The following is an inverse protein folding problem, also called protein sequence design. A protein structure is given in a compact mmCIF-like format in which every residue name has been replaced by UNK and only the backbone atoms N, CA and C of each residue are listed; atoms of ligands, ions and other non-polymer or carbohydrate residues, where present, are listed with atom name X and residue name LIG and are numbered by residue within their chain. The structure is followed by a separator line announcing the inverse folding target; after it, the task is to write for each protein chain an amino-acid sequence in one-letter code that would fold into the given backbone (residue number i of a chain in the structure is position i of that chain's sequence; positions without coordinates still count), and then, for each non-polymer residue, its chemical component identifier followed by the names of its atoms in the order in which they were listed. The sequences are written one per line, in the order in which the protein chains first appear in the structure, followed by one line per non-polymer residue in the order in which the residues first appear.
data_IF_326984890879
#
_entry.id   IF_326984890879
#
_cell.length_a   1.000
_cell.length_b   1.000
_cell.length_c   1.000
_cell.angle_alpha   90.00
_cell.angle_beta   90.00
_cell.angle_gamma   90.00
#
_symmetry.space_group_name_H-M   'P 1'
#
loop_
_entity.id
_entity.type
_entity.pdbx_description
1 polymer ?
#
# COMPACT_ATOMS: atom_id res chain seq x y z
N UNK A 1 23.04 14.93 -6.34
CA UNK A 1 21.85 14.81 -5.91
C UNK A 1 21.50 15.78 -5.02
N UNK A 2 20.47 15.85 -5.24
CA UNK A 2 19.75 17.06 -3.89
C UNK A 2 18.89 17.16 -3.28
N UNK A 3 18.82 17.25 -1.81
CA UNK A 3 18.23 17.16 -0.74
C UNK A 3 17.16 16.51 -0.13
N UNK A 4 15.96 16.54 -1.84
CA UNK A 4 14.78 16.33 -2.00
C UNK A 4 14.92 14.79 -2.40
N UNK A 5 15.42 14.37 -3.33
CA UNK A 5 15.82 12.55 -3.71
C UNK A 5 16.67 12.22 -2.19
N UNK A 6 17.33 12.55 -1.36
CA UNK A 6 17.79 11.39 -0.54
C UNK A 6 16.88 11.86 0.77
N UNK A 7 15.97 12.57 0.78
CA UNK A 7 14.83 12.22 1.77
C UNK A 7 13.74 11.90 0.87
N UNK A 8 13.23 11.58 -0.21
CA UNK A 8 12.38 10.59 -0.73
C UNK A 8 12.80 9.20 -0.81
N UNK A 9 14.29 9.06 -1.01
CA UNK A 9 15.09 7.70 -1.19
C UNK A 9 14.74 7.19 0.42
N UNK A 10 14.75 8.24 1.59
CA UNK A 10 14.67 7.70 3.21
C UNK A 10 13.39 7.34 3.15
N UNK A 11 12.74 8.26 3.14
CA UNK A 11 10.91 7.63 3.16
C UNK A 11 10.81 6.79 2.09
N UNK A 12 11.62 6.75 1.29
CA UNK A 12 11.03 4.97 0.65
C UNK A 12 11.37 3.86 1.09
N UNK A 13 12.74 3.76 1.39
CA UNK A 13 13.19 2.89 2.86
C UNK A 13 12.63 2.19 3.82
N UNK A 14 12.27 3.52 4.74
CA UNK A 14 11.27 3.11 5.84
C UNK A 14 9.78 2.76 5.61
N UNK A 15 9.11 2.81 4.22
CA UNK A 15 7.81 2.51 3.88
C UNK A 15 8.27 0.95 3.55
N UNK A 16 9.27 0.42 3.13
CA UNK A 16 9.44 -0.85 2.67
C UNK A 16 10.01 -1.52 3.20
N UNK A 17 10.54 -1.33 4.74
CA UNK A 17 10.75 -2.13 5.55
C UNK A 17 9.66 -2.31 6.28
N UNK A 18 8.78 -1.74 6.54
CA UNK A 18 7.08 -1.78 7.18
C UNK A 18 6.68 -2.68 6.40
N UNK A 19 6.28 -2.98 4.91
CA UNK A 19 6.16 -3.48 4.19
C UNK A 19 6.66 -5.13 4.09
N UNK A 20 7.83 -5.40 4.37
CA UNK A 20 8.34 -6.29 4.52
C UNK A 20 7.96 -7.32 5.85
N UNK A 21 7.97 -6.36 6.77
CA UNK A 21 7.42 -7.17 8.33
C UNK A 21 6.00 -7.61 7.93
N UNK A 22 5.31 -6.56 7.64
CA UNK A 22 3.77 -7.12 7.17
C UNK A 22 3.29 -8.31 6.33
N UNK A 23 4.54 -8.38 5.67
CA UNK A 23 4.09 -9.23 4.22
C UNK A 23 4.85 -10.86 5.50
N UNK A 24 5.43 -10.51 6.11
CA UNK A 24 6.60 -11.72 6.63
C UNK A 24 5.34 -12.29 8.29
N UNK A 25 4.84 -11.33 9.01
CA UNK A 25 3.87 -11.35 10.44
C UNK A 25 2.53 -11.69 9.66
N UNK A 26 1.50 -11.59 8.81
CA UNK A 26 0.67 -11.26 8.46
C UNK A 26 0.25 -12.37 6.91
N UNK A 27 -0.21 -13.62 7.21
CA UNK A 27 -0.55 -14.29 5.73
C UNK A 27 -1.65 -13.55 5.14
N UNK A 28 -1.97 -12.74 5.16
CA UNK A 28 -3.42 -12.19 5.04
C UNK A 28 -2.71 -11.18 3.83
N UNK A 29 -1.21 -11.06 3.97
CA UNK A 29 -0.62 -9.99 2.53
C UNK A 29 0.05 -11.24 1.77
N UNK A 30 0.61 -12.28 2.24
CA UNK A 30 1.54 -13.26 1.54
C UNK A 30 1.28 -12.89 -0.13
N UNK A 31 0.20 -12.99 -0.64
CA UNK A 31 0.22 -12.93 -1.78
C UNK A 31 0.23 -11.56 -2.90
N UNK A 32 0.29 -10.54 -2.01
CA UNK A 32 0.66 -9.27 -2.64
C UNK A 32 2.19 -9.20 -3.40
N UNK A 33 2.34 -8.70 -4.69
CA UNK A 33 3.30 -8.83 -5.35
C UNK A 33 4.31 -7.34 -4.50
N UNK A 34 5.38 -7.97 -4.36
CA UNK A 34 6.25 -6.67 -3.96
C UNK A 34 6.51 -5.39 -4.64
N UNK A 35 6.68 -6.02 -6.10
CA UNK A 35 7.16 -4.59 -6.93
C UNK A 35 5.89 -3.64 -7.30
N UNK A 36 4.56 -4.33 -6.94
CA UNK A 36 3.43 -2.81 -7.18
C UNK A 36 3.44 -2.19 -6.36
N UNK A 37 3.69 -3.45 -4.31
CA UNK A 37 3.56 -2.21 -3.46
C UNK A 37 4.52 -0.96 -3.80
N UNK A 38 6.41 -1.54 -4.12
CA UNK A 38 7.17 -0.73 -4.00
C UNK A 38 6.61 0.43 -5.71
N UNK A 39 6.16 0.35 -6.40
CA UNK A 39 5.90 1.43 -7.21
C UNK A 39 4.76 2.31 -6.69
N UNK A 40 3.54 1.79 -6.00
CA UNK A 40 2.01 2.16 -4.88
C UNK A 40 3.32 3.45 -4.24
N UNK A 41 3.84 2.92 -3.70
CA UNK A 41 4.99 3.53 -2.45
C UNK A 41 5.38 4.95 -3.18
N UNK A 42 6.45 3.77 -3.89
CA UNK A 42 7.18 5.21 -4.88
C UNK A 42 6.45 6.27 -5.50
N UNK A 43 5.39 6.16 -5.89
CA UNK A 43 4.10 7.14 -6.62
C UNK A 43 3.19 7.82 -5.40
N UNK A 44 3.21 7.19 -4.20
CA UNK A 44 2.76 8.17 -2.96
C UNK A 44 3.69 9.29 -2.47
N UNK A 45 5.23 8.73 -2.56
CA UNK A 45 5.90 10.36 -2.26
C UNK A 45 6.24 11.18 -3.34
N UNK A 46 5.39 11.08 -4.47
CA UNK A 46 5.28 12.56 -5.38
C UNK A 46 3.89 12.84 -5.02
N UNK A 47 3.01 12.45 -3.92
CA UNK A 47 2.13 13.68 -3.36
C UNK A 47 1.78 13.74 -2.20
N UNK A 48 2.86 13.34 -1.06
CA UNK A 48 2.99 13.13 0.52
C UNK A 48 4.59 13.68 0.78
N UNK A 49 4.69 14.70 1.37
CA UNK A 49 6.20 14.88 1.64
C UNK A 49 6.54 13.98 2.51
N UNK A 50 7.94 13.92 2.11
CA UNK A 50 9.26 12.47 2.52
C UNK A 50 9.40 12.81 4.03
N UNK A 51 9.64 14.26 4.48
CA UNK A 51 10.06 14.42 6.12
C UNK A 51 8.59 14.12 6.58
N UNK A 52 7.10 14.23 6.43
CA UNK A 52 6.34 13.93 7.26
C UNK A 52 6.34 12.52 7.25
N UNK A 53 6.71 11.70 6.21
CA UNK A 53 6.74 10.09 6.39
C UNK A 53 7.88 9.74 7.50
N UNK A 54 9.05 10.50 7.39
CA UNK A 54 10.08 9.96 8.30
C UNK A 54 9.84 10.37 9.95
N UNK A 55 9.14 11.34 9.45
CA UNK A 55 8.98 11.61 11.42
C UNK A 55 8.09 11.36 11.76
N UNK A 56 7.40 9.97 11.14
CA UNK A 56 6.29 9.81 11.52
C UNK A 56 6.92 8.42 12.63
N UNK A 57 5.97 7.71 14.05
CA UNK A 57 6.70 6.65 14.36
C UNK A 57 6.44 5.42 13.65
N UNK A 58 7.02 4.29 13.96
CA UNK A 58 6.64 2.96 13.31
C UNK A 58 5.07 2.70 13.85
N UNK A 59 4.37 2.83 14.45
CA UNK A 59 3.43 2.27 14.81
C UNK A 59 2.21 3.01 13.93
N UNK A 60 2.27 4.48 13.63
CA UNK A 60 1.57 5.05 12.68
C UNK A 60 1.59 5.00 11.60
N UNK A 61 3.03 4.69 11.04
CA UNK A 61 3.35 4.22 9.72
C UNK A 61 2.84 2.81 9.43
N UNK A 62 3.04 2.39 9.93
CA UNK A 62 2.63 0.59 9.86
C UNK A 62 1.31 0.63 10.10
N UNK A 63 0.41 1.28 10.42
CA UNK A 63 -1.05 1.49 10.28
C UNK A 63 -1.50 2.11 8.84
N UNK A 64 -0.81 3.22 8.71
CA UNK A 64 -1.03 3.21 7.50
C UNK A 64 -0.80 2.38 6.11
N UNK A 65 0.82 2.01 6.32
CA UNK A 65 0.98 1.22 5.45
C UNK A 65 -0.06 -0.37 5.73
N UNK A 66 -0.46 -1.10 6.40
CA UNK A 66 -1.60 -1.83 6.25
C UNK A 66 -2.56 -1.55 5.62
N UNK A 67 -3.16 -0.08 5.98
CA UNK A 67 -4.62 -0.10 5.43
C UNK A 67 -4.44 0.17 3.20
N UNK A 68 -2.61 0.48 2.78
CA UNK A 68 -2.65 1.23 1.58
C UNK A 68 -2.41 -0.60 1.19
N UNK A 69 -1.71 -1.59 1.73
CA UNK A 69 -1.69 -3.39 1.36
C UNK A 69 -3.26 -3.86 1.23
N UNK A 70 -3.98 -3.71 2.87
CA UNK A 70 -5.41 -4.29 2.43
C UNK A 70 -5.89 -3.36 0.97
N UNK A 71 -5.66 -2.22 0.89
CA UNK A 71 -6.66 -1.55 -0.50
C UNK A 71 -5.66 -2.19 -1.67
N UNK A 72 -4.92 -2.74 -1.59
CA UNK A 72 -3.88 -3.46 -2.58
C UNK A 72 -4.67 -4.93 -3.08
N UNK A 73 -4.84 -5.77 -1.65
CA UNK A 73 -5.38 -7.12 -1.45
C UNK A 73 -6.78 -7.29 -1.97
N UNK A 74 -7.84 -6.06 -1.57
CA UNK A 74 -8.83 -6.58 -2.52
C UNK A 74 -9.01 -5.51 -3.85
N UNK A 75 -8.61 -4.93 -4.31
CA UNK A 75 -8.07 -4.49 -5.40
C UNK A 75 -8.11 -5.64 -6.56
N UNK A 76 -6.68 -6.58 -5.98
CA UNK A 76 -6.35 -7.94 -6.54
C UNK A 76 -7.55 -8.92 -6.62
N UNK A 77 -8.18 -8.66 -5.58
CA UNK A 77 -9.24 -9.43 -4.99
C UNK A 77 -10.48 -9.37 -5.95
N UNK A 78 -11.00 -8.36 -6.63
CA UNK A 78 -11.69 -7.29 -7.83
C UNK A 78 -11.04 -7.67 -8.79
N UNK A 79 -10.17 -7.99 -8.99
CA UNK A 79 -9.63 -8.10 -10.54
C UNK A 79 -9.74 -9.55 -10.79
N UNK A 80 -9.62 -10.38 -9.92
CA UNK A 80 -10.05 -11.80 -10.01
C UNK A 80 -11.34 -12.44 -9.75
N UNK A 81 -12.30 -11.21 -10.41
CA UNK A 81 -13.94 -11.45 -10.56
C UNK A 81 -14.24 -11.80 -11.90
N UNK A 82 -15.32 -12.77 -11.93
CA UNK A 82 -15.89 -12.68 -13.31
C UNK A 82 -17.34 -11.92 -13.80
N UNK A 83 -17.01 -11.78 -14.83
CA UNK A 83 -18.19 -10.44 -15.03
C UNK A 83 -19.41 -10.25 -14.10
N UNK A 84 -20.21 -11.55 -13.92
CA UNK A 84 -21.19 -12.30 -13.31
C UNK A 84 -21.11 -12.17 -11.55
N UNK A 85 -19.72 -12.18 -11.17
CA UNK A 85 -19.66 -11.93 -10.02
C UNK A 85 -19.59 -10.34 -9.44
N UNK A 86 -19.11 -9.58 -10.52
CA UNK A 86 -18.81 -7.92 -10.77
C UNK A 86 -20.18 -7.80 -10.64
N UNK A 87 -21.43 -7.94 -11.42
CA UNK A 87 -22.49 -7.70 -11.41
C UNK A 87 -22.83 -7.84 -10.35
N UNK A 88 -22.91 -9.01 -9.60
CA UNK A 88 -23.03 -9.23 -8.20
C UNK A 88 -22.91 -7.97 -7.03
N UNK A 89 -21.66 -8.03 -7.38
CA UNK A 89 -20.46 -6.89 -6.56
C UNK A 89 -21.22 -5.69 -6.42
N UNK A 90 -21.33 -5.48 -7.67
CA UNK A 90 -21.77 -3.77 -7.95
C UNK A 90 -23.59 -4.05 -7.55
N UNK A 91 -24.65 -5.01 -7.74
CA UNK A 91 -25.63 -4.91 -7.40
C UNK A 91 -25.80 -4.82 -5.81
N UNK A 92 -24.77 -5.46 -5.12
CA UNK A 92 -25.15 -4.96 -3.62
C UNK A 92 -24.62 -4.14 -2.88
N UNK A 93 -23.59 -3.34 -3.62
CA UNK A 93 -23.12 -2.02 -2.88
C UNK A 93 -24.07 -0.81 -3.54
N UNK A 94 -24.77 -0.99 -4.68
CA UNK A 94 -25.39 0.21 -5.12
C UNK A 94 -26.81 0.24 -4.50
N UNK A 95 -27.26 -0.27 -3.37
CA UNK A 95 -28.09 -0.14 -2.52
C UNK A 95 -27.43 0.90 -0.80
N UNK A 96 -26.13 1.12 -1.48
CA UNK A 96 -25.86 1.86 0.16
C UNK A 96 -25.49 3.53 0.16
#
# INVERSE_FOLDING_TARGET
MTKINIAKEAALSKNLEIVEELLEKDNLFKNLNKNELRKIFTQTLDKVSPEEIISLDNEDLSTRVDRIMAIELLSGMLDDLTPEEIEIFDAAVEGK
#
